data_IF_032968369671
#
_entry.id   IF_032968369671
#
_cell.length_a   1.000
_cell.length_b   1.000
_cell.length_c   1.000
_cell.angle_alpha   90.00
_cell.angle_beta   90.00
_cell.angle_gamma   90.00
#
_symmetry.space_group_name_H-M   'P 1'
#
loop_
_entity.id
_entity.type
_entity.pdbx_description
1 polymer ?
#
# COMPACT_ATOMS: atom_id res chain seq x y z
N UNK A 1 18.02 -88.77 14.06
CA UNK A 1 17.58 -88.52 12.75
C UNK A 1 16.94 -87.04 12.93
N UNK A 2 17.51 -85.97 12.14
CA UNK A 2 17.81 -84.44 12.49
C UNK A 2 16.16 -83.98 11.61
N UNK A 3 15.44 -83.48 12.38
CA UNK A 3 14.31 -83.17 11.67
C UNK A 3 14.21 -81.24 11.92
N UNK A 4 15.19 -80.85 10.70
CA UNK A 4 15.03 -79.31 10.12
C UNK A 4 13.41 -78.66 9.99
N UNK A 5 12.86 -77.46 11.25
CA UNK A 5 12.03 -76.96 10.80
C UNK A 5 11.87 -75.90 9.49
N UNK A 6 11.12 -76.16 8.47
CA UNK A 6 11.39 -75.27 7.38
C UNK A 6 9.57 -74.76 7.27
N UNK A 7 9.06 -73.86 8.22
CA UNK A 7 7.81 -73.62 7.90
C UNK A 7 7.31 -71.90 8.31
N UNK A 8 8.14 -71.34 7.75
CA UNK A 8 8.00 -69.80 8.50
C UNK A 8 8.02 -68.52 7.80
N UNK A 9 8.21 -68.59 6.47
CA UNK A 9 8.50 -67.87 5.72
C UNK A 9 7.52 -67.27 4.71
N UNK A 10 6.72 -68.08 4.35
CA UNK A 10 5.52 -67.67 3.24
C UNK A 10 4.26 -66.42 4.05
N UNK A 11 3.93 -66.77 5.64
CA UNK A 11 3.20 -65.84 5.91
C UNK A 11 3.40 -64.19 5.66
N UNK A 12 4.45 -63.77 6.21
CA UNK A 12 5.00 -62.85 6.47
C UNK A 12 5.15 -61.84 4.78
N UNK A 13 5.67 -62.82 4.12
CA UNK A 13 5.43 -61.84 2.70
C UNK A 13 3.84 -61.12 2.38
N UNK A 14 3.04 -61.80 2.95
CA UNK A 14 1.48 -61.50 2.53
C UNK A 14 0.89 -60.51 3.16
N UNK A 15 1.42 -60.45 4.42
CA UNK A 15 1.63 -59.24 5.45
C UNK A 15 1.92 -57.69 4.64
N UNK A 16 3.28 -57.59 4.55
CA UNK A 16 3.90 -56.64 4.15
C UNK A 16 3.35 -56.32 2.48
N UNK A 17 2.82 -56.97 1.79
CA UNK A 17 1.81 -56.69 0.33
C UNK A 17 0.64 -56.02 0.84
N UNK A 18 0.17 -56.38 1.82
CA UNK A 18 -1.32 -55.72 2.33
C UNK A 18 -0.96 -54.15 2.76
N UNK A 19 -0.42 -54.24 3.66
CA UNK A 19 0.35 -52.71 4.47
C UNK A 19 0.70 -51.88 2.97
N UNK A 20 1.59 -52.38 2.38
CA UNK A 20 2.12 -51.42 1.30
C UNK A 20 1.18 -50.92 0.07
N UNK A 21 0.04 -52.15 -0.20
CA UNK A 21 -0.84 -51.53 -1.02
C UNK A 21 -2.22 -50.18 -0.15
N UNK A 22 -2.41 -50.66 0.76
CA UNK A 22 -2.87 -50.13 2.33
C UNK A 22 -2.15 -48.30 2.03
N UNK A 23 -0.87 -48.39 2.28
CA UNK A 23 -0.11 -46.93 2.19
C UNK A 23 -0.11 -45.97 0.78
N UNK A 24 -0.14 -47.39 -0.17
CA UNK A 24 0.00 -46.75 -1.83
C UNK A 24 -1.14 -45.69 -1.99
N UNK A 25 -2.70 -46.84 -1.49
CA UNK A 25 -3.98 -46.04 -1.68
C UNK A 25 -4.47 -45.06 -1.00
N UNK A 26 -3.64 -45.01 0.49
CA UNK A 26 -3.92 -43.35 1.70
C UNK A 26 -2.76 -43.02 0.63
N UNK A 27 -1.51 -42.72 0.20
CA UNK A 27 -0.42 -41.66 -0.72
C UNK A 27 -1.75 -41.56 -1.74
N UNK A 28 -2.23 -42.41 -2.55
CA UNK A 28 -2.78 -41.83 -4.23
C UNK A 28 -4.32 -40.78 -3.26
N UNK A 29 -5.20 -41.24 -2.05
CA UNK A 29 -6.38 -40.70 -1.74
C UNK A 29 -5.32 -39.24 -1.31
N UNK A 30 -4.62 -39.13 -0.33
CA UNK A 30 -3.71 -37.49 -0.31
C UNK A 30 -3.49 -36.92 -1.44
N UNK A 31 -2.74 -37.37 -2.27
CA UNK A 31 -2.39 -37.12 -3.80
C UNK A 31 -3.48 -36.77 -4.70
N UNK A 32 -4.91 -37.31 -4.08
CA UNK A 32 -6.37 -36.80 -4.85
C UNK A 32 -6.72 -36.03 -4.37
N UNK A 33 -6.52 -35.01 -3.23
CA UNK A 33 -6.42 -33.72 -2.00
C UNK A 33 -6.86 -32.79 -3.46
N UNK A 34 -7.63 -31.78 -3.81
CA UNK A 34 -8.05 -30.84 -4.57
C UNK A 34 -6.68 -29.59 -4.02
N UNK A 35 -5.68 -29.72 -4.56
CA UNK A 35 -4.84 -28.86 -4.36
C UNK A 35 -5.51 -27.37 -4.55
N UNK A 36 -5.38 -26.65 -3.45
CA UNK A 36 -5.81 -25.28 -3.12
C UNK A 36 -4.44 -24.80 -4.75
N UNK A 37 -5.73 -24.32 -5.78
CA UNK A 37 -4.97 -23.78 -7.18
C UNK A 37 -4.80 -21.99 -6.57
N UNK A 38 -3.19 -21.93 -6.29
CA UNK A 38 -3.28 -20.41 -5.68
C UNK A 38 -3.69 -19.39 -6.80
N UNK A 39 -4.54 -19.01 -6.87
CA UNK A 39 -5.61 -17.46 -7.37
C UNK A 39 -4.62 -16.62 -7.38
N UNK A 40 -3.67 -16.40 -7.45
CA UNK A 40 -2.61 -15.45 -7.81
C UNK A 40 -3.35 -15.19 -9.59
N UNK A 41 -4.97 -14.35 -9.04
CA UNK A 41 -6.01 -13.94 -9.96
C UNK A 41 -4.80 -12.72 -10.90
N UNK A 42 -4.63 -12.74 -12.19
CA UNK A 42 -3.95 -12.13 -12.91
C UNK A 42 -4.71 -10.73 -13.43
N UNK A 43 -3.79 -9.69 -13.38
CA UNK A 43 -4.71 -8.50 -13.12
C UNK A 43 -5.78 -8.63 -14.68
N UNK A 44 -6.66 -8.01 -14.78
CA UNK A 44 -7.42 -7.77 -15.34
C UNK A 44 -6.84 -7.14 -16.70
N UNK A 45 -6.93 -6.74 -17.77
CA UNK A 45 -6.45 -6.01 -18.88
C UNK A 45 -6.80 -4.63 -18.64
N UNK A 46 -6.03 -3.87 -18.80
CA UNK A 46 -6.92 -2.21 -19.42
C UNK A 46 -7.30 -1.52 -20.22
N UNK A 47 -8.34 -0.65 -19.83
CA UNK A 47 -9.59 -1.02 -20.73
C UNK A 47 -9.17 0.72 -21.66
N UNK A 48 -8.78 1.33 -20.51
CA UNK A 48 -8.63 2.95 -20.24
C UNK A 48 -7.84 3.87 -19.37
N UNK A 49 -7.62 4.70 -18.97
CA UNK A 49 -7.44 5.28 -18.03
C UNK A 49 -8.49 5.63 -16.93
N UNK A 50 -9.52 4.81 -16.73
CA UNK A 50 -10.73 4.99 -16.07
C UNK A 50 -10.69 3.24 -16.51
N UNK A 51 -10.49 2.33 -15.11
CA UNK A 51 -10.89 0.94 -14.97
C UNK A 51 -11.53 0.71 -13.98
N UNK A 52 -12.88 0.89 -14.42
CA UNK A 52 -13.92 0.66 -13.36
C UNK A 52 -14.60 -1.13 -13.28
N UNK A 53 -14.00 -2.10 -12.67
CA UNK A 53 -14.27 -3.14 -12.87
C UNK A 53 -14.71 -3.45 -11.76
N UNK A 54 -15.30 -2.99 -10.43
CA UNK A 54 -16.01 -3.02 -9.72
C UNK A 54 -17.58 -2.43 -9.60
N UNK A 55 -17.49 -1.65 -11.03
CA UNK A 55 -18.97 -0.78 -11.59
C UNK A 55 -19.72 -0.48 -10.29
N UNK A 56 -19.02 0.81 -9.79
CA UNK A 56 -18.74 2.11 -8.96
C UNK A 56 -19.10 3.12 -9.44
N UNK A 57 -18.40 3.47 -10.49
CA UNK A 57 -18.65 4.95 -10.99
C UNK A 57 -19.90 5.12 -11.84
N UNK A 58 -20.88 5.92 -11.51
CA UNK A 58 -21.98 6.66 -12.57
C UNK A 58 -21.13 6.92 -13.72
N UNK A 59 -21.67 7.10 -14.76
CA UNK A 59 -21.03 7.52 -16.23
C UNK A 59 -21.27 8.95 -16.17
N UNK A 60 -21.93 9.83 -15.68
CA UNK A 60 -21.40 10.75 -15.34
C UNK A 60 -20.07 11.77 -14.61
N UNK A 61 -20.14 10.68 -13.70
CA UNK A 61 -18.64 10.62 -12.64
C UNK A 61 -17.52 10.40 -13.52
N UNK A 62 -17.68 8.92 -14.09
CA UNK A 62 -16.62 8.84 -15.14
C UNK A 62 -16.33 9.82 -16.72
N UNK A 63 -17.06 10.72 -16.97
CA UNK A 63 -17.11 11.72 -18.27
C UNK A 63 -15.92 12.71 -17.29
N UNK A 64 -16.64 13.27 -15.86
CA UNK A 64 -15.26 14.17 -15.09
C UNK A 64 -14.57 13.57 -15.14
N UNK A 65 -14.33 12.32 -14.22
CA UNK A 65 -13.07 12.29 -14.30
C UNK A 65 -12.07 11.96 -15.29
N UNK A 66 -12.38 11.35 -16.76
CA UNK A 66 -11.70 11.18 -17.52
C UNK A 66 -11.27 12.70 -18.29
N UNK A 67 -12.32 13.67 -18.08
CA UNK A 67 -12.07 15.00 -18.25
C UNK A 67 -10.62 15.53 -18.23
N UNK A 68 -10.76 15.16 -16.14
CA UNK A 68 -9.14 15.79 -15.63
C UNK A 68 -8.43 15.26 -16.10
N UNK A 69 -8.13 13.91 -15.79
CA UNK A 69 -6.89 12.70 -16.56
C UNK A 69 -6.85 13.40 -17.79
N UNK A 70 -7.26 13.75 -19.13
CA UNK A 70 -7.04 14.29 -19.88
C UNK A 70 -6.28 15.57 -20.21
N UNK A 71 -6.48 16.39 -19.28
CA UNK A 71 -6.34 17.67 -19.24
C UNK A 71 -4.78 17.23 -18.53
N UNK A 72 -4.50 17.23 -17.37
CA UNK A 72 -3.78 16.89 -16.95
C UNK A 72 -2.81 16.17 -17.40
N UNK A 73 -2.65 14.99 -18.40
CA UNK A 73 -1.92 14.59 -19.84
C UNK A 73 -2.08 15.15 -20.77
N UNK A 74 -2.74 16.30 -21.33
CA UNK A 74 -2.51 17.22 -22.04
C UNK A 74 -1.62 17.89 -22.27
N UNK A 75 -1.47 18.47 -20.27
CA UNK A 75 -0.86 19.72 -20.34
C UNK A 75 0.74 19.61 -19.61
N UNK A 76 0.99 18.46 -18.50
CA UNK A 76 1.84 17.71 -17.94
C UNK A 76 2.77 16.53 -18.98
N UNK A 77 1.60 16.18 -20.02
CA UNK A 77 2.21 14.78 -19.62
C UNK A 77 2.39 13.25 -18.39
N UNK A 78 1.98 13.94 -17.39
CA UNK A 78 1.51 13.11 -16.48
C UNK A 78 0.41 12.25 -17.04
N UNK A 79 0.34 10.89 -16.04
CA UNK A 79 -0.53 9.80 -16.11
C UNK A 79 -1.06 9.66 -15.01
N UNK A 80 -2.20 9.64 -14.83
CA UNK A 80 -3.12 9.38 -13.89
C UNK A 80 -4.21 8.07 -14.34
N UNK A 81 -4.11 7.02 -13.05
CA UNK A 81 -5.39 5.90 -13.49
C UNK A 81 -5.82 5.38 -12.35
N UNK A 82 -7.41 5.33 -12.74
CA UNK A 82 -8.07 5.11 -11.89
C UNK A 82 -8.60 3.50 -12.21
N UNK A 83 -8.51 2.80 -10.74
CA UNK A 83 -9.00 1.52 -11.36
C UNK A 83 -9.50 1.31 -9.82
N UNK A 84 -10.73 0.65 -9.77
CA UNK A 84 -12.12 -0.21 -9.03
C UNK A 84 -11.74 -2.01 -9.48
N UNK A 85 -11.49 -2.43 -8.58
CA UNK A 85 -11.47 -3.84 -8.13
C UNK A 85 -12.43 -4.55 -6.78
N UNK A 86 -13.38 -5.60 -7.20
CA UNK A 86 -14.43 -6.34 -6.55
C UNK A 86 -13.31 -6.45 -5.34
N UNK A 87 -12.27 -7.00 -5.48
CA UNK A 87 -11.23 -8.04 -4.91
C UNK A 87 -9.69 -7.67 -4.65
N UNK A 88 -8.65 -7.35 -3.57
CA UNK A 88 -7.47 -7.25 -3.84
C UNK A 88 -6.51 -8.47 -4.19
N UNK A 89 -7.28 -9.56 -4.52
CA UNK A 89 -7.19 -10.93 -5.37
C UNK A 89 -5.99 -11.34 -4.49
N UNK A 90 -6.49 -11.16 -3.27
CA UNK A 90 -5.41 -11.97 -2.17
C UNK A 90 -4.14 -11.38 -1.79
N UNK A 91 -3.98 -10.21 -2.65
CA UNK A 91 -3.03 -9.10 -2.14
C UNK A 91 -3.10 -7.99 -0.89
N UNK A 92 -2.01 -7.38 -0.56
CA UNK A 92 -2.61 -5.76 0.17
C UNK A 92 -2.96 -4.93 -0.99
N UNK A 93 -3.35 -3.87 -0.31
CA UNK A 93 -3.65 -2.95 -1.50
C UNK A 93 -2.57 -1.68 -1.95
N UNK A 94 -1.70 -1.94 -0.92
CA UNK A 94 -0.31 -1.47 -1.66
C UNK A 94 0.47 -2.16 -2.74
N UNK A 95 0.50 -3.70 -2.27
CA UNK A 95 1.37 -4.74 -3.43
C UNK A 95 0.10 -4.63 -4.73
N UNK A 96 -0.94 -4.48 -4.99
CA UNK A 96 -1.57 -4.18 -5.73
C UNK A 96 -1.56 -3.42 -6.92
N UNK A 97 -1.56 -1.82 -5.92
CA UNK A 97 -1.54 -0.87 -6.26
C UNK A 97 0.27 -0.83 -6.98
N UNK A 98 0.88 -1.25 -6.24
CA UNK A 98 2.25 -1.21 -6.84
C UNK A 98 2.84 -2.44 -8.42
N UNK A 99 1.75 -3.05 -8.24
CA UNK A 99 1.93 -4.16 -9.22
C UNK A 99 1.01 -3.75 -10.98
N UNK A 100 0.05 -3.14 -10.51
CA UNK A 100 -0.67 -2.44 -11.52
C UNK A 100 -0.05 -1.22 -12.24
N UNK A 101 0.44 -0.32 -11.58
CA UNK A 101 1.94 0.55 -12.30
C UNK A 101 2.78 0.21 -12.87
N UNK A 102 3.32 -0.96 -12.30
CA UNK A 102 4.67 -1.83 -13.23
C UNK A 102 3.72 -2.61 -14.22
N UNK A 103 3.36 -3.40 -14.43
CA UNK A 103 2.20 -4.42 -14.94
C UNK A 103 1.96 -3.64 -16.46
N UNK A 104 1.25 -2.60 -15.76
CA UNK A 104 0.42 -1.68 -16.83
C UNK A 104 1.35 -0.52 -17.61
N UNK A 105 2.58 -0.45 -16.99
CA UNK A 105 3.73 0.73 -17.71
C UNK A 105 2.91 1.82 -17.51
N UNK A 106 2.19 2.07 -16.16
CA UNK A 106 1.79 3.53 -16.23
C UNK A 106 2.80 4.75 -15.71
N UNK A 107 2.81 5.81 -16.25
CA UNK A 107 3.62 7.38 -16.46
C UNK A 107 4.50 7.06 -17.65
N UNK A 108 4.91 8.27 -17.69
CA UNK A 108 5.73 8.43 -19.28
C UNK A 108 7.16 7.34 -18.86
N UNK A 109 7.59 6.47 -20.38
CA UNK A 109 9.09 6.44 -20.62
C UNK A 109 9.65 7.77 -20.96
N UNK A 110 10.80 7.30 -20.38
CA UNK A 110 12.00 8.42 -20.56
C UNK A 110 13.56 7.79 -20.64
N UNK A 111 14.49 8.13 -20.80
CA UNK A 111 16.14 7.99 -20.61
C UNK A 111 16.04 8.58 -19.25
N UNK A 112 17.07 7.86 -18.41
CA UNK A 112 17.31 8.25 -17.24
C UNK A 112 18.09 10.13 -17.26
N UNK A 113 17.62 10.85 -16.55
CA UNK A 113 17.71 12.51 -16.49
C UNK A 113 16.06 12.84 -16.85
N UNK A 114 15.58 12.07 -17.82
CA UNK A 114 14.35 13.25 -18.13
C UNK A 114 13.83 13.15 -16.94
N UNK A 115 13.05 14.66 -16.52
CA UNK A 115 12.08 14.99 -15.37
C UNK A 115 10.32 14.66 -15.71
N UNK A 116 10.30 13.76 -17.13
CA UNK A 116 9.24 13.84 -16.87
C UNK A 116 9.00 12.29 -16.94
N UNK A 117 9.89 11.23 -16.93
CA UNK A 117 9.72 9.94 -16.72
C UNK A 117 9.28 9.43 -14.93
N UNK A 118 8.56 8.31 -15.60
CA UNK A 118 7.99 7.48 -14.66
C UNK A 118 7.00 9.04 -13.85
N UNK A 119 6.04 9.99 -14.51
CA UNK A 119 5.02 11.11 -14.38
C UNK A 119 3.69 9.89 -14.11
N UNK A 120 3.67 8.74 -13.17
CA UNK A 120 2.03 7.86 -13.12
C UNK A 120 2.13 8.08 -12.11
N UNK A 121 0.34 8.07 -11.85
CA UNK A 121 -0.09 7.83 -10.29
C UNK A 121 -1.17 7.05 -10.75
N UNK A 122 -1.00 5.93 -9.56
CA UNK A 122 -2.28 4.92 -9.54
C UNK A 122 -3.40 5.12 -8.69
N UNK A 123 -4.91 5.35 -8.76
CA UNK A 123 -5.62 5.40 -7.77
C UNK A 123 -6.36 4.33 -7.85
N UNK A 124 -6.28 3.52 -6.53
CA UNK A 124 -6.35 1.80 -6.56
C UNK A 124 -7.85 2.26 -5.17
N UNK A 125 -8.96 1.53 -5.60
CA UNK A 125 -10.03 1.37 -5.12
C UNK A 125 -10.37 0.42 -5.31
N UNK A 126 -11.01 -0.36 -3.77
CA UNK A 126 -11.32 -1.53 -3.90
C UNK A 126 -12.71 -1.75 -2.36
N UNK A 127 -14.13 -1.74 -3.14
CA UNK A 127 -15.42 -0.81 -2.49
C UNK A 127 -15.61 -2.09 -1.41
N UNK A 128 -16.19 -1.39 0.01
CA UNK A 128 -16.01 -2.65 1.40
C UNK A 128 -17.51 -3.79 0.84
N UNK A 129 -18.18 -3.69 -0.57
CA UNK A 129 -19.46 -4.06 -0.69
C UNK A 129 -19.09 -5.35 -1.31
N UNK A 130 -17.92 -5.57 -1.70
CA UNK A 130 -17.25 -6.48 -2.66
C UNK A 130 -16.38 -6.78 -2.54
N UNK A 131 -15.15 -6.21 -1.56
CA UNK A 131 -14.26 -6.43 -0.40
C UNK A 131 -14.10 -8.03 0.15
N UNK A 132 -12.85 -9.94 -0.14
CA UNK A 132 -13.10 -10.06 0.46
C UNK A 132 -12.95 -10.25 2.22
N UNK A 133 -12.36 -9.17 2.62
CA UNK A 133 -11.74 -8.56 4.07
C UNK A 133 -12.96 -8.28 4.76
N UNK A 134 -13.83 -7.57 4.02
CA UNK A 134 -15.25 -6.71 4.20
C UNK A 134 -15.43 -5.31 4.69
N UNK A 135 -13.75 -4.94 4.41
CA UNK A 135 -13.70 -3.62 4.46
C UNK A 135 -13.14 -3.16 3.09
N UNK A 136 -13.54 -1.95 3.04
CA UNK A 136 -12.84 -0.80 1.59
C UNK A 136 -11.76 -0.31 1.92
N UNK A 137 -10.81 -0.62 0.60
CA UNK A 137 -9.49 0.10 0.35
C UNK A 137 -9.36 0.69 -0.65
N UNK A 138 -8.63 1.88 -0.40
CA UNK A 138 -8.01 2.55 -1.06
C UNK A 138 -6.30 2.98 -1.46
N UNK A 139 -6.20 3.21 -2.17
CA UNK A 139 -4.48 3.42 -2.07
C UNK A 139 -4.33 4.54 -3.43
N UNK A 140 -3.31 5.32 -3.23
CA UNK A 140 -2.44 6.38 -4.44
C UNK A 140 -1.37 5.79 -4.38
N UNK A 141 -0.84 5.24 -5.44
CA UNK A 141 0.18 4.50 -5.64
C UNK A 141 0.88 5.65 -6.50
N UNK A 142 2.39 6.23 -6.21
CA UNK A 142 3.21 6.98 -6.93
C UNK A 142 4.22 7.06 -7.52
N UNK A 143 4.76 7.19 -8.61
CA UNK A 143 5.67 6.81 -9.29
C UNK A 143 6.81 7.77 -9.30
N UNK A 144 8.04 6.55 -9.51
CA UNK A 144 9.38 7.56 -9.52
C UNK A 144 9.54 9.03 -9.68
N UNK A 145 8.78 9.32 -10.75
CA UNK A 145 8.97 10.60 -11.51
C UNK A 145 8.12 12.30 -10.68
N UNK A 146 7.07 11.18 -9.85
CA UNK A 146 6.03 11.77 -8.59
C UNK A 146 6.50 12.61 -7.82
N UNK A 147 7.60 13.12 -7.49
CA UNK A 147 8.09 13.22 -6.58
C UNK A 147 7.02 14.40 -5.45
N UNK A 148 6.61 15.27 -6.20
CA UNK A 148 5.88 16.20 -5.87
C UNK A 148 4.91 15.91 -4.66
N UNK A 149 3.91 14.46 -4.99
CA UNK A 149 2.76 14.21 -4.54
C UNK A 149 3.65 12.99 -3.42
N UNK A 150 3.77 13.53 -2.42
CA UNK A 150 4.69 13.13 -1.26
C UNK A 150 3.15 12.10 -0.49
N UNK A 151 3.79 11.07 0.09
CA UNK A 151 3.12 9.89 0.98
C UNK A 151 2.01 10.91 1.62
N UNK A 152 2.67 11.38 2.63
CA UNK A 152 1.69 12.47 3.48
C UNK A 152 0.76 13.61 2.55
N UNK A 153 1.00 13.83 1.44
CA UNK A 153 0.16 14.47 0.66
C UNK A 153 -1.13 13.07 0.13
N UNK A 154 -0.68 12.15 -0.49
CA UNK A 154 -1.85 11.25 -1.00
C UNK A 154 -2.78 10.67 0.01
N UNK A 155 -2.01 10.95 1.13
CA UNK A 155 -2.46 10.14 2.65
C UNK A 155 -3.55 11.57 3.25
N UNK A 156 -3.46 13.03 3.00
CA UNK A 156 -4.52 14.08 2.72
C UNK A 156 -5.49 13.65 1.60
N UNK A 157 -5.30 13.44 0.76
CA UNK A 157 -6.26 13.21 -0.24
C UNK A 157 -7.64 12.36 -0.02
N UNK A 158 -6.87 11.35 0.06
CA UNK A 158 -7.62 9.84 0.92
C UNK A 158 -8.58 10.93 2.08
N UNK A 159 -8.15 11.22 3.61
CA UNK A 159 -8.66 10.97 3.92
C UNK A 159 -9.89 12.60 4.21
N UNK A 160 -9.10 13.24 3.47
CA UNK A 160 -10.25 14.66 3.18
C UNK A 160 -11.46 14.64 1.46
N UNK A 161 -10.82 14.22 0.98
CA UNK A 161 -11.63 14.12 -0.39
C UNK A 161 -12.28 12.73 -0.68
N UNK A 162 -11.78 11.44 -0.03
CA UNK A 162 -12.08 10.03 -0.91
C UNK A 162 -13.02 9.45 0.54
N UNK A 163 -12.19 9.18 1.34
CA UNK A 163 -12.44 8.26 2.46
C UNK A 163 -14.31 8.64 3.00
N UNK A 164 -14.31 10.10 3.38
CA UNK A 164 -15.74 10.37 4.02
C UNK A 164 -16.83 9.93 2.90
N UNK A 165 -16.54 10.15 1.20
CA UNK A 165 -17.92 9.61 0.22
C UNK A 165 -18.12 8.03 0.49
N UNK A 166 -16.92 7.28 0.28
CA UNK A 166 -16.58 5.96 0.00
C UNK A 166 -17.30 5.12 1.64
N UNK A 167 -17.17 5.85 2.66
CA UNK A 167 -18.29 5.48 3.49
C UNK A 167 -19.32 5.81 3.30
N UNK A 168 -19.87 6.19 2.79
CA UNK A 168 -21.67 7.07 2.37
C UNK A 168 -22.34 6.07 0.83
N UNK A 169 -21.00 5.45 0.16
CA UNK A 169 -21.51 4.25 -0.52
C UNK A 169 -20.92 5.34 -1.85
N UNK A 170 -20.74 6.64 -1.85
CA UNK A 170 -20.46 7.75 -2.86
C UNK A 170 -19.23 7.24 -3.53
N UNK A 171 -18.99 6.25 -4.58
CA UNK A 171 -17.57 5.89 -4.69
C UNK A 171 -17.13 7.02 -5.77
N UNK A 172 -18.03 7.14 -6.83
CA UNK A 172 -17.96 8.00 -8.10
C UNK A 172 -17.48 9.39 -7.67
N UNK A 173 -18.46 10.20 -7.02
CA UNK A 173 -17.83 11.60 -6.14
C UNK A 173 -16.24 11.72 -5.43
N UNK A 174 -16.40 10.42 -4.23
CA UNK A 174 -15.01 10.57 -3.96
C UNK A 174 -13.51 10.24 -4.87
N UNK A 175 -13.75 9.41 -5.66
CA UNK A 175 -12.70 9.41 -7.48
C UNK A 175 -12.62 10.68 -7.71
N UNK A 176 -13.76 11.00 -7.98
CA UNK A 176 -13.49 12.38 -8.53
C UNK A 176 -12.65 13.45 -7.91
N UNK A 177 -13.11 13.82 -6.53
CA UNK A 177 -12.74 14.73 -5.69
C UNK A 177 -10.83 14.28 -5.95
N UNK A 178 -10.91 13.38 -5.14
CA UNK A 178 -9.22 13.03 -5.33
C UNK A 178 -8.84 13.17 -6.74
N UNK A 179 -8.97 12.25 -7.79
CA UNK A 179 -8.45 12.36 -8.90
C UNK A 179 -8.62 14.23 -9.27
N UNK A 180 -9.21 15.22 -8.94
CA UNK A 180 -9.01 16.58 -9.16
C UNK A 180 -7.78 17.50 -8.13
N UNK A 181 -7.99 16.74 -6.87
CA UNK A 181 -6.71 17.05 -5.99
C UNK A 181 -5.36 16.61 -6.41
N UNK A 182 -5.46 15.32 -7.18
CA UNK A 182 -4.21 14.95 -7.65
C UNK A 182 -3.57 15.52 -9.08
N UNK A 183 -4.50 16.53 -9.63
CA UNK A 183 -4.31 17.25 -10.63
C UNK A 183 -3.89 18.30 -10.43
N UNK A 184 -4.50 19.05 -9.41
CA UNK A 184 -3.90 20.21 -8.43
C UNK A 184 -2.19 19.83 -8.52
N UNK A 185 -2.40 19.38 -8.07
CA UNK A 185 -0.79 19.08 -7.36
C UNK A 185 0.07 18.81 -8.86
N UNK A 186 -0.75 18.12 -9.79
CA UNK A 186 0.12 18.33 -10.87
C UNK A 186 0.01 19.91 -11.65
N UNK A 187 -0.94 20.43 -11.49
CA UNK A 187 -1.03 21.94 -12.05
C UNK A 187 -0.14 22.74 -11.48
N UNK A 188 0.10 22.90 -9.88
CA UNK A 188 1.07 23.08 -9.83
C UNK A 188 2.56 23.38 -9.38
N UNK A 189 2.74 21.84 -10.02
CA UNK A 189 4.27 21.35 -10.42
C UNK A 189 4.54 21.78 -12.10
N UNK A 190 3.17 21.71 -12.75
CA UNK A 190 3.79 22.02 -14.02
C UNK A 190 3.28 23.24 -14.68
N UNK A 191 2.85 24.12 -13.49
CA UNK A 191 2.49 25.21 -14.03
C UNK A 191 1.58 25.50 -15.38
N UNK A 192 0.13 25.33 -14.88
CA UNK A 192 -0.86 25.14 -15.72
C UNK A 192 -2.19 24.85 -14.87
N UNK A 193 -3.11 25.64 -15.21
CA UNK A 193 -4.73 26.27 -14.58
C UNK A 193 -5.37 24.72 -15.28
N UNK A 194 -6.31 23.89 -14.22
CA UNK A 194 -7.02 23.49 -14.72
C UNK A 194 -8.58 24.33 -14.99
N UNK A 195 -8.84 23.74 -16.42
CA UNK A 195 -9.59 24.37 -16.65
C UNK A 195 -11.48 23.39 -16.92
N UNK A 196 -10.96 22.65 -16.77
CA UNK A 196 -12.63 21.64 -17.11
C UNK A 196 -13.45 22.44 -15.95
N UNK A 197 -14.70 21.95 -16.03
CA UNK A 197 -15.64 21.77 -15.05
C UNK A 197 -15.56 20.68 -13.63
N UNK A 198 -14.22 21.72 -12.78
CA UNK A 198 -13.97 20.86 -11.43
C UNK A 198 -15.71 21.12 -11.27
N UNK A 199 -16.51 20.11 -9.96
CA UNK A 199 -17.71 20.67 -9.29
C UNK A 199 -17.10 21.58 -8.36
N UNK A 200 -17.96 22.74 -8.01
CA UNK A 200 -18.22 23.71 -7.29
C UNK A 200 -18.16 22.84 -5.87
N UNK A 201 -18.45 22.05 -5.94
CA UNK A 201 -18.65 20.95 -4.72
C UNK A 201 -17.47 20.65 -4.17
N UNK A 202 -16.42 21.03 -4.37
CA UNK A 202 -15.17 20.97 -3.97
C UNK A 202 -15.45 21.99 -2.72
N UNK A 203 -16.43 21.54 -1.62
CA UNK A 203 -16.24 22.09 -0.40
C UNK A 203 -15.20 21.87 0.33
N UNK A 204 -13.79 22.70 0.17
CA UNK A 204 -12.83 22.37 1.04
C UNK A 204 -13.44 21.87 2.20
N UNK A 205 -12.68 20.54 2.72
CA UNK A 205 -12.92 20.15 3.60
C UNK A 205 -12.93 21.07 5.25
N UNK A 206 -13.94 21.13 5.96
CA UNK A 206 -13.27 22.21 6.77
C UNK A 206 -12.86 21.69 7.45
N UNK A 207 -11.35 22.64 7.58
CA UNK A 207 -10.59 22.29 8.10
C UNK A 207 -10.34 22.11 9.60
N UNK A 208 -10.20 20.60 9.65
CA UNK A 208 -10.17 19.92 11.13
C UNK A 208 -9.35 20.82 11.63
N UNK A 209 -10.12 21.71 12.48
CA UNK A 209 -9.73 22.88 13.28
C UNK A 209 -8.71 21.64 14.10
N UNK A 210 -7.22 21.94 13.71
CA UNK A 210 -6.10 21.71 14.61
C UNK A 210 -6.14 22.11 16.19
N UNK A 211 -5.91 21.62 17.06
CA UNK A 211 -6.09 21.72 18.64
C UNK A 211 -5.91 23.23 18.73
N UNK A 212 -6.94 23.50 19.11
CA UNK A 212 -7.01 24.98 19.29
C UNK A 212 -5.54 25.64 20.27
N UNK A 213 -5.17 27.30 19.69
CA UNK A 213 -4.68 27.56 21.26
C UNK A 213 -4.89 27.24 22.27
N UNK A 214 -5.68 27.11 22.73
CA UNK A 214 -6.91 26.86 23.81
C UNK A 214 -6.27 25.51 24.53
N UNK A 215 -6.88 24.12 23.25
CA UNK A 215 -6.37 22.79 23.82
C UNK A 215 -4.56 22.44 23.92
N UNK A 216 -3.58 23.31 23.20
CA UNK A 216 -2.32 23.01 23.37
C UNK A 216 -1.89 23.90 24.35
N UNK A 217 -2.54 24.80 25.06
CA UNK A 217 -2.18 25.41 26.28
C UNK A 217 -2.84 24.55 27.51
N UNK A 218 -3.79 24.12 26.95
CA UNK A 218 -4.14 22.91 28.09
C UNK A 218 -3.39 22.03 28.70
N UNK A 219 -3.10 21.49 27.25
CA UNK A 219 -2.57 20.36 27.20
C UNK A 219 -0.87 20.41 28.06
N UNK A 220 -0.34 21.46 27.90
CA UNK A 220 1.14 21.77 28.62
C UNK A 220 0.80 22.03 29.87
N UNK A 221 -0.58 23.08 30.36
CA UNK A 221 -1.16 23.17 31.36
C UNK A 221 -0.94 21.57 32.29
N UNK A 222 -1.49 20.80 31.70
CA UNK A 222 -1.81 19.57 32.41
C UNK A 222 -0.47 18.76 32.48
N UNK A 223 0.52 19.17 31.71
CA UNK A 223 2.29 18.47 31.27
C UNK A 223 2.82 18.57 32.85
N UNK A 224 2.75 19.97 32.81
CA UNK A 224 3.18 21.10 34.17
C UNK A 224 2.90 20.01 35.04
N UNK A 225 1.77 20.34 35.45
CA UNK A 225 0.77 19.91 37.02
C UNK A 225 1.39 18.10 36.84
N UNK A 226 1.23 17.35 36.16
CA UNK A 226 1.89 16.32 36.23
C UNK A 226 3.10 15.61 36.86
N UNK A 227 4.19 16.97 36.04
CA UNK A 227 5.33 16.86 36.28
C UNK A 227 5.58 17.60 37.84
N UNK A 228 5.14 18.71 37.77
CA UNK A 228 4.96 18.43 39.54
C UNK A 228 4.46 17.57 40.56
N UNK A 229 3.06 17.29 40.32
CA UNK A 229 3.27 15.88 40.80
C UNK A 229 3.84 15.11 41.04
N UNK A 230 4.80 14.44 40.09
CA UNK A 230 6.07 13.90 40.54
C UNK A 230 7.13 13.90 41.05
N UNK A 231 7.45 15.46 41.09
CA UNK A 231 8.18 16.02 42.38
C UNK A 231 7.77 15.76 43.64
N UNK A 232 6.45 15.73 43.55
CA UNK A 232 5.84 16.21 44.95
C UNK A 232 5.83 15.49 45.87
N UNK A 233 6.70 14.06 45.69
CA UNK A 233 6.03 13.21 46.11
C UNK A 233 6.90 12.00 47.06
N UNK A 234 8.36 12.97 47.80
CA UNK A 234 9.22 12.79 48.42
C UNK A 234 9.88 12.97 49.55
N UNK A 235 9.23 13.35 50.32
CA UNK A 235 10.05 13.81 51.92
C UNK A 235 8.67 13.37 53.05
N UNK A 236 9.33 13.10 54.11
CA UNK A 236 10.43 12.54 54.59
C UNK A 236 10.98 11.60 55.78
N UNK A 237 11.63 10.71 56.07
CA UNK A 237 11.48 10.24 57.49
C UNK A 237 13.15 10.01 58.26
N UNK A 238 13.22 10.76 59.19
CA UNK A 238 14.22 10.97 60.24
C UNK A 238 15.28 10.90 60.37
N UNK A 239 16.18 11.20 60.72
CA UNK A 239 17.69 10.11 61.30
C UNK A 239 18.81 10.78 60.55
N UNK A 240 19.51 12.08 61.31
CA UNK A 240 20.92 11.26 62.65
C UNK A 240 22.34 11.33 61.70
N UNK A 241 22.86 11.91 61.87
CA UNK A 241 24.66 12.36 62.01
C UNK A 241 25.42 11.44 60.86
N UNK A 242 26.60 12.43 60.90
CA UNK A 242 27.52 11.72 60.99
C UNK A 242 28.41 11.50 59.87
N UNK A 243 29.23 12.30 59.29
CA UNK A 243 31.21 11.98 59.20
C UNK A 243 31.20 10.88 58.05
N UNK A 244 32.09 11.96 56.71
CA UNK A 244 33.31 11.09 56.67
C UNK A 244 33.26 10.39 55.19
N UNK A 245 33.53 10.91 54.07
CA UNK A 245 34.83 10.17 53.42
C UNK A 245 34.50 9.09 52.46
N UNK A 246 34.03 9.03 50.88
CA UNK A 246 35.14 8.23 50.15
C UNK A 246 34.41 8.37 48.42
N UNK A 247 35.23 9.21 47.44
CA UNK A 247 34.66 9.23 46.22
C UNK A 247 34.32 8.40 45.09
N UNK A 248 33.35 8.38 44.44
CA UNK A 248 33.63 7.88 43.20
C UNK A 248 33.04 8.80 41.99
N UNK A 249 33.56 8.54 40.82
CA UNK A 249 33.60 9.40 39.76
C UNK A 249 32.39 9.11 39.06
N UNK A 250 31.60 10.26 38.99
CA UNK A 250 30.21 10.21 37.76
C UNK A 250 30.49 10.39 36.46
N UNK A 251 30.51 9.94 35.19
CA UNK A 251 30.79 10.26 34.05
C UNK A 251 30.52 11.49 33.47
N UNK A 252 31.11 12.38 33.18
CA UNK A 252 29.92 13.53 31.80
C UNK A 252 30.76 12.37 30.51
N UNK A 253 29.37 12.84 30.10
CA UNK A 253 29.33 12.15 28.40
C UNK A 253 28.99 12.95 27.68
N UNK A 254 29.65 13.52 26.84
CA UNK A 254 29.51 14.33 25.34
C UNK A 254 31.01 13.61 24.76
N UNK A 255 31.09 13.29 23.52
CA UNK A 255 30.27 13.46 22.63
C UNK A 255 30.33 12.51 21.40
N UNK A 256 29.55 13.10 20.16
CA UNK A 256 29.45 12.19 18.76
C UNK A 256 31.18 12.33 18.01
N UNK A 257 31.68 12.00 17.31
CA UNK A 257 31.14 11.09 16.02
C UNK A 257 32.16 10.28 15.71
N UNK A 258 32.22 9.47 14.37
CA UNK A 258 32.69 8.37 13.83
C UNK A 258 32.27 6.60 13.99
N UNK A 259 31.99 6.15 13.11
CA UNK A 259 32.15 6.05 12.00
C UNK A 259 32.36 4.41 11.51
N UNK A 260 31.59 3.84 10.27
CA UNK A 260 31.69 2.38 10.21
C UNK A 260 30.42 1.85 9.54
N UNK A 261 30.52 2.14 8.03
CA UNK A 261 30.49 1.25 7.07
C UNK A 261 29.12 -0.08 7.55
N UNK A 262 28.34 -0.08 7.21
CA UNK A 262 27.53 -1.31 6.17
C UNK A 262 26.65 -1.10 5.41
N UNK A 263 27.45 -1.31 4.04
CA UNK A 263 26.82 -1.26 2.62
C UNK A 263 25.96 -2.58 2.33
N UNK A 264 24.67 -2.26 2.58
CA UNK A 264 24.04 -3.48 2.19
C UNK A 264 23.16 -3.40 1.35
N UNK A 265 23.83 -3.77 -0.04
CA UNK A 265 23.17 -4.36 -1.72
C UNK A 265 21.73 -4.84 -1.34
N UNK A 266 20.82 -3.95 -1.75
CA UNK A 266 19.72 -4.79 -2.67
C UNK A 266 19.63 -5.15 -3.49
N UNK A 267 19.81 -6.83 -3.93
CA UNK A 267 20.00 -7.16 -5.78
C UNK A 267 18.53 -6.80 -6.15
N UNK A 268 18.94 -6.80 -7.45
CA UNK A 268 18.06 -6.42 -8.32
C UNK A 268 17.43 -7.87 -8.97
N UNK A 269 16.27 -7.57 -9.03
CA UNK A 269 15.52 -8.62 -9.59
C UNK A 269 15.10 -7.95 -10.96
N UNK A 270 16.46 -8.04 -11.96
CA UNK A 270 15.90 -7.58 -13.35
C UNK A 270 15.14 -8.76 -14.50
N UNK A 271 14.54 -9.08 -14.08
CA UNK A 271 13.42 -9.97 -15.33
C UNK A 271 13.03 -9.32 -16.20
N UNK A 272 13.24 -8.86 -17.27
CA UNK A 272 12.90 -8.55 -18.74
C UNK A 272 11.40 -9.65 -18.91
N UNK A 273 10.60 -8.57 -19.10
CA UNK A 273 8.98 -9.10 -19.58
C UNK A 273 8.90 -8.67 -20.94
N UNK A 274 9.47 -9.52 -22.27
CA UNK A 274 9.05 -8.73 -23.94
C UNK A 274 7.42 -8.91 -24.07
N UNK A 275 7.40 -8.07 -24.83
CA UNK A 275 6.23 -7.30 -25.30
C UNK A 275 5.55 -8.51 -26.44
N UNK A 276 4.00 -8.08 -26.04
CA UNK A 276 3.17 -9.31 -26.50
C UNK A 276 2.32 -8.76 -26.98
N UNK A 277 1.90 -8.10 -28.71
CA UNK A 277 1.07 -7.21 -29.40
C UNK A 277 -0.11 -8.22 -29.65
N UNK A 278 -0.92 -7.49 -29.98
CA UNK A 278 -2.11 -8.10 -31.02
C UNK A 278 -3.63 -7.70 -29.95
N UNK A 279 -4.23 -6.73 -30.84
CA UNK A 279 -5.91 -6.77 -30.40
C UNK A 279 -6.16 -5.23 -30.40
N UNK A 280 -6.98 -4.97 -31.47
CA UNK A 280 -7.58 -3.16 -31.40
C UNK A 280 -8.46 -3.20 -30.24
N UNK A 281 -7.91 -2.32 -29.50
CA UNK A 281 -8.35 -2.19 -28.06
C UNK A 281 -6.75 -0.68 -27.24
N UNK A 282 -7.69 -0.30 -26.21
CA UNK A 282 -6.55 0.87 -25.70
C UNK A 282 -5.33 0.60 -26.34
N UNK A 283 -4.94 1.80 -26.63
CA UNK A 283 -2.78 2.47 -27.21
C UNK A 283 -1.97 2.47 -25.99
N UNK A 284 -2.35 2.23 -24.89
CA UNK A 284 -1.52 1.70 -23.91
C UNK A 284 -0.90 2.66 -22.80
N UNK A 285 -0.27 2.51 -21.77
CA UNK A 285 0.29 3.72 -20.87
C UNK A 285 1.97 3.72 -21.95
N UNK A 286 1.79 4.93 -21.16
CA UNK A 286 3.00 5.85 -21.24
C UNK A 286 4.51 4.85 -21.66
N UNK A 287 4.59 3.94 -20.51
CA UNK A 287 5.65 2.64 -20.75
C UNK A 287 6.30 3.17 -19.61
N UNK A 288 5.99 3.69 -18.97
CA UNK A 288 7.19 4.19 -17.50
C UNK A 288 7.35 3.12 -16.79
N UNK A 289 5.99 2.81 -15.69
CA UNK A 289 6.21 1.37 -14.73
C UNK A 289 7.02 1.71 -13.96
N UNK A 290 8.24 3.10 -13.54
CA UNK A 290 8.90 2.74 -12.04
C UNK A 290 8.31 3.17 -11.34
N UNK A 291 7.59 2.34 -10.33
CA UNK A 291 6.80 2.70 -8.95
C UNK A 291 7.66 1.94 -7.86
N UNK A 292 7.46 2.86 -6.75
CA UNK A 292 8.59 2.41 -5.78
C UNK A 292 8.25 2.19 -4.17
N UNK A 293 7.04 2.44 -4.48
CA UNK A 293 6.24 2.42 -2.89
C UNK A 293 5.59 3.98 -2.47
N UNK A 294 5.55 4.67 -3.33
CA UNK A 294 5.98 6.27 -2.70
C UNK A 294 4.40 6.51 -2.01
N UNK A 295 3.61 5.73 -2.49
CA UNK A 295 1.90 6.02 -2.03
C UNK A 295 1.57 5.94 -0.65
N UNK A 296 -0.09 6.16 -0.59
CA UNK A 296 -0.23 6.42 0.60
C UNK A 296 -2.26 5.56 0.38
N UNK A 297 -2.66 4.74 1.50
CA UNK A 297 -3.40 3.97 1.38
C UNK A 297 -4.16 4.31 2.78
N UNK A 298 -5.53 3.68 2.62
CA UNK A 298 -6.84 3.80 3.77
C UNK A 298 -7.72 2.75 3.91
N UNK A 299 -7.82 2.06 4.49
CA UNK A 299 -9.37 1.39 4.97
C UNK A 299 -10.69 1.91 5.68
N UNK A 300 -11.32 1.49 5.71
CA UNK A 300 -12.33 1.91 6.19
C UNK A 300 -13.97 1.26 6.28
#
# INVERSE_FOLDING_TARGET
MRVTREHGDASQRGAVRSRAAAFALVLALVAALPRPVDAQSRLPRPVGWINDFANVIEPERERQIQAVIDEVRAKSGGEIVVVTLPTLMGRTAPELALQIGREWGVGRAGEPGDTLRNTGVVVLVVPKETSDDGRGHARIETGLGVSFITAAEAGRILDDYMIPRFREGDYGTGILLGVVAIAREYAERFGFELTGEVPRQIQEPQARGGPTAIGVIVLLVLFVIILMALRGGGGGRSGFYGGGRRGYRGPIIIPFPFGGSHRGGWGGFGGGFGGFGGGGGFGGFGGGGGFGGGGAGRSW
#
